data_IF_072827073826
#
_entry.id   IF_072827073826
#
_cell.length_a   1.000
_cell.length_b   1.000
_cell.length_c   1.000
_cell.angle_alpha   90.00
_cell.angle_beta   90.00
_cell.angle_gamma   90.00
#
_symmetry.space_group_name_H-M   'P 1'
#
loop_
_entity.id
_entity.type
_entity.pdbx_description
1 polymer ?
#
# COMPACT_ATOMS: atom_id res chain seq x y z
N UNK A 1 20.86 7.58 22.85
CA UNK A 1 20.74 8.77 21.98
C UNK A 1 20.79 8.43 20.72
N UNK A 2 21.45 7.41 20.05
CA UNK A 2 21.50 7.05 18.26
C UNK A 2 19.74 6.49 17.52
N UNK A 3 19.37 5.96 18.28
CA UNK A 3 18.19 5.29 17.88
C UNK A 3 16.98 6.64 17.74
N UNK A 4 17.33 7.05 18.65
CA UNK A 4 16.07 8.46 18.54
C UNK A 4 16.25 9.39 17.76
N UNK A 5 17.44 9.84 17.17
CA UNK A 5 17.96 10.32 15.83
C UNK A 5 17.84 10.07 14.53
N UNK A 6 18.06 8.49 14.10
CA UNK A 6 17.71 8.20 13.22
C UNK A 6 16.21 7.61 13.21
N UNK A 7 15.30 8.05 13.91
CA UNK A 7 13.54 7.56 13.96
C UNK A 7 13.42 9.34 13.42
N UNK A 8 13.68 10.33 13.93
CA UNK A 8 13.99 11.47 13.39
C UNK A 8 13.99 11.98 11.91
N UNK A 9 15.13 11.19 11.32
CA UNK A 9 15.51 11.27 10.31
C UNK A 9 14.93 10.57 9.49
N UNK A 10 14.88 9.32 9.78
CA UNK A 10 13.37 9.05 8.79
C UNK A 10 12.18 9.47 8.55
N UNK A 11 11.87 9.98 9.58
CA UNK A 11 10.37 10.58 9.75
C UNK A 11 10.78 11.92 8.31
N UNK A 12 11.77 12.73 9.00
CA UNK A 12 11.71 13.56 7.66
C UNK A 12 11.88 13.19 6.42
N UNK A 13 12.39 12.10 6.12
CA UNK A 13 13.04 11.72 4.90
C UNK A 13 11.37 11.16 4.28
N UNK A 14 10.17 10.64 4.94
CA UNK A 14 8.95 10.13 4.93
C UNK A 14 8.28 11.20 4.95
N UNK A 15 7.94 12.39 5.44
CA UNK A 15 7.31 13.96 4.88
C UNK A 15 7.77 14.68 3.93
N UNK A 16 9.32 14.51 3.80
CA UNK A 16 8.98 14.96 2.03
C UNK A 16 8.96 14.09 0.60
N UNK A 17 8.34 12.84 0.77
CA UNK A 17 7.40 11.95 -0.06
C UNK A 17 5.82 12.66 -0.17
N UNK A 18 5.66 13.41 0.11
CA UNK A 18 4.11 13.53 0.27
C UNK A 18 3.12 12.40 0.32
N UNK A 19 3.84 11.46 1.65
CA UNK A 19 2.70 10.61 2.00
C UNK A 19 1.30 11.01 2.72
N UNK A 20 1.16 12.07 3.68
CA UNK A 20 0.18 12.76 3.87
C UNK A 20 -0.75 13.27 3.51
N UNK A 21 -0.36 13.47 1.84
CA UNK A 21 -1.23 14.60 1.63
C UNK A 21 -2.15 13.73 0.97
N UNK A 22 -3.22 14.39 1.38
CA UNK A 22 -4.93 13.67 0.74
C UNK A 22 -5.51 14.75 -0.23
N UNK A 23 -6.81 14.33 -0.49
CA UNK A 23 -7.38 14.99 -1.84
C UNK A 23 -8.16 15.77 -1.24
N UNK A 24 -8.48 17.09 -2.49
CA UNK A 24 -9.55 17.87 -1.80
C UNK A 24 -11.10 17.08 -0.95
N UNK A 25 -11.81 15.56 -1.35
CA UNK A 25 -12.53 15.07 -0.89
C UNK A 25 -12.17 14.48 0.53
N UNK A 26 -12.83 13.93 1.38
CA UNK A 26 -12.91 13.19 2.49
C UNK A 26 -14.06 12.50 2.69
N UNK A 27 -13.84 11.20 2.43
CA UNK A 27 -14.73 10.42 3.10
C UNK A 27 -15.36 10.16 4.91
N UNK A 28 -16.26 9.73 5.28
CA UNK A 28 -17.03 9.64 6.70
C UNK A 28 -15.51 8.63 7.16
N UNK A 29 -14.88 7.67 6.65
CA UNK A 29 -14.22 6.30 7.47
C UNK A 29 -12.99 7.03 7.36
N UNK A 30 -12.49 7.73 6.25
CA UNK A 30 -10.91 8.84 6.40
C UNK A 30 -11.09 9.87 7.63
N UNK A 31 -12.15 10.36 8.09
CA UNK A 31 -12.17 11.29 9.00
C UNK A 31 -11.31 11.24 10.48
N UNK A 32 -11.31 10.15 10.85
CA UNK A 32 -10.28 10.28 12.28
C UNK A 32 -8.93 9.71 11.77
N UNK A 33 -8.48 10.06 10.70
CA UNK A 33 -6.86 10.21 10.06
C UNK A 33 -6.60 11.40 9.55
N UNK A 34 -7.62 12.42 9.34
CA UNK A 34 -7.36 13.60 8.98
C UNK A 34 -6.56 14.90 10.17
N UNK A 35 -6.15 15.68 10.41
CA UNK A 35 -5.33 16.47 11.27
C UNK A 35 -5.84 17.80 10.77
N UNK A 36 -5.84 17.85 9.32
CA UNK A 36 -5.67 19.57 9.28
C UNK A 36 -6.22 19.59 7.80
N UNK A 37 -6.50 20.63 7.18
CA UNK A 37 -6.28 21.45 5.76
C UNK A 37 -5.65 21.98 5.35
N UNK A 38 -4.88 21.72 4.21
CA UNK A 38 -3.74 23.17 3.47
C UNK A 38 -4.63 24.09 3.17
N UNK A 39 -3.79 25.31 3.16
CA UNK A 39 -4.53 26.54 2.39
C UNK A 39 -4.86 26.10 1.45
N UNK A 40 -4.40 25.13 0.66
CA UNK A 40 -5.18 24.74 -0.85
C UNK A 40 -6.37 23.67 -1.10
N UNK A 41 -6.81 23.56 0.42
CA UNK A 41 -7.97 22.61 0.31
C UNK A 41 -6.93 21.56 0.23
N UNK A 42 -6.22 20.95 0.64
CA UNK A 42 -6.26 19.75 0.42
C UNK A 42 -5.94 18.95 1.85
N UNK A 43 -6.46 17.54 2.48
CA UNK A 43 -6.92 17.57 3.62
C UNK A 43 -5.57 16.46 3.62
N UNK A 44 -4.55 16.58 5.16
CA UNK A 44 -3.56 16.28 5.87
C UNK A 44 -3.57 15.09 6.46
N UNK A 45 -2.85 14.13 6.63
CA UNK A 45 -3.11 12.36 7.34
C UNK A 45 -2.12 12.92 8.31
N UNK A 46 -2.56 12.45 9.59
CA UNK A 46 -1.48 12.14 10.54
C UNK A 46 -0.40 10.95 10.69
N UNK A 47 0.84 11.79 10.66
CA UNK A 47 2.03 10.92 10.31
C UNK A 47 2.15 10.16 11.27
N UNK A 48 2.02 10.23 12.42
CA UNK A 48 2.05 8.98 13.74
C UNK A 48 0.97 8.43 13.45
N UNK A 49 0.02 8.54 13.19
CA UNK A 49 -0.99 7.40 12.87
C UNK A 49 -0.73 6.06 11.60
N UNK A 50 -0.17 7.07 10.37
CA UNK A 50 0.30 6.55 9.40
C UNK A 50 1.26 5.13 9.55
N UNK A 51 2.38 5.76 10.53
CA UNK A 51 3.24 5.03 10.84
C UNK A 51 2.66 3.55 11.97
N UNK A 52 2.10 4.10 12.51
CA UNK A 52 1.17 2.99 13.68
C UNK A 52 0.77 1.91 12.67
N UNK A 53 -0.05 2.68 11.56
CA UNK A 53 -0.91 1.60 10.92
C UNK A 53 -0.16 1.02 9.96
N UNK A 54 0.98 1.33 9.47
CA UNK A 54 2.39 0.80 8.97
C UNK A 54 2.77 -0.56 9.95
N UNK A 55 3.04 -0.87 11.11
CA UNK A 55 3.87 -1.12 11.59
C UNK A 55 2.49 -2.36 12.06
N UNK A 56 1.37 -1.57 12.32
CA UNK A 56 0.28 -3.08 12.17
C UNK A 56 0.36 -3.73 11.39
N UNK A 57 0.24 -3.39 10.54
CA UNK A 57 -0.08 -3.91 8.76
C UNK A 57 1.31 -4.87 8.49
N UNK A 58 2.57 -4.38 8.61
CA UNK A 58 3.00 -5.56 9.02
C UNK A 58 3.69 -6.50 10.34
N UNK A 59 2.77 -6.33 11.17
CA UNK A 59 2.76 -7.12 12.63
C UNK A 59 1.65 -8.28 12.18
N UNK A 60 0.74 -7.58 11.26
CA UNK A 60 -0.49 -8.79 10.38
C UNK A 60 -0.12 -9.79 9.25
N UNK A 61 0.46 -9.10 8.30
CA UNK A 61 0.94 -9.96 7.34
C UNK A 61 2.26 -10.87 8.00
N UNK A 62 3.30 -10.82 8.60
CA UNK A 62 4.09 -12.00 9.55
C UNK A 62 3.04 -13.18 10.11
N UNK A 63 1.88 -12.58 10.16
CA UNK A 63 1.15 -14.07 10.71
C UNK A 63 0.94 -14.79 9.18
N UNK A 64 0.87 -14.72 8.25
CA UNK A 64 0.86 -15.34 7.02
C UNK A 64 1.72 -15.91 6.28
N UNK A 65 1.86 -17.03 5.60
CA UNK A 65 2.83 -17.11 4.88
C UNK A 65 2.69 -16.31 3.47
N UNK A 66 4.11 -15.51 3.68
CA UNK A 66 4.40 -14.52 2.39
C UNK A 66 3.98 -14.90 1.16
N UNK A 67 4.70 -16.28 0.94
CA UNK A 67 4.21 -16.92 -0.32
C UNK A 67 2.79 -16.98 -0.83
N UNK A 68 1.96 -16.64 0.02
CA UNK A 68 0.27 -16.75 -0.12
C UNK A 68 -0.39 -15.52 0.35
N UNK A 69 0.44 -14.10 0.29
CA UNK A 69 0.16 -12.96 -0.04
C UNK A 69 0.46 -12.28 -1.46
N UNK A 70 -1.34 -11.82 -1.60
CA UNK A 70 -1.09 -11.39 -2.97
C UNK A 70 -0.75 -9.35 -2.68
N UNK A 71 -0.31 -8.94 -3.36
CA UNK A 71 -0.66 -7.28 -3.51
C UNK A 71 -0.92 -7.12 -5.17
N UNK A 72 -2.50 -6.78 -4.85
CA UNK A 72 -2.64 -6.26 -6.38
C UNK A 72 -2.61 -4.63 -6.39
N UNK A 73 -2.71 -4.17 -7.71
CA UNK A 73 -2.88 -2.98 -8.04
C UNK A 73 -3.27 -2.71 -9.55
N UNK A 74 -4.61 -2.00 -10.05
CA UNK A 74 -4.42 -1.48 -11.21
C UNK A 74 -3.99 -0.01 -11.57
N UNK A 75 -3.19 0.42 -10.91
CA UNK A 75 -2.26 1.65 -10.42
C UNK A 75 -1.28 1.89 -11.48
N UNK A 76 -0.61 2.47 -12.64
CA UNK A 76 0.52 2.52 -13.34
C UNK A 76 1.63 2.97 -12.01
N UNK A 77 1.34 3.90 -11.44
CA UNK A 77 2.19 4.70 -10.84
C UNK A 77 2.39 3.28 -9.50
N UNK A 78 1.81 2.43 -8.90
CA UNK A 78 2.15 1.68 -8.50
C UNK A 78 2.76 -0.03 -8.75
N UNK A 79 3.58 0.07 -10.12
CA UNK A 79 4.27 -1.05 -10.63
C UNK A 79 5.47 -1.24 -9.94
N UNK A 80 6.10 -0.86 -10.09
CA UNK A 80 7.92 -0.45 -9.60
C UNK A 80 7.33 -0.67 -8.08
N UNK A 81 7.13 -0.14 -7.34
CA UNK A 81 6.81 -0.18 -5.71
C UNK A 81 6.74 -1.77 -5.59
N UNK A 82 5.29 -1.94 -6.23
CA UNK A 82 4.72 -3.44 -6.11
C UNK A 82 5.88 -4.74 -5.92
N UNK A 83 6.51 -4.69 -7.86
CA UNK A 83 7.80 -5.30 -7.98
C UNK A 83 8.52 -5.41 -6.82
N UNK A 84 8.97 -4.50 -6.60
CA UNK A 84 10.17 -4.15 -5.81
C UNK A 84 10.04 -5.07 -4.38
N UNK A 85 8.36 -4.61 -3.86
CA UNK A 85 8.28 -5.27 -2.73
C UNK A 85 8.20 -6.66 -2.92
N UNK A 86 7.65 -7.04 -3.89
CA UNK A 86 7.26 -8.82 -4.13
C UNK A 86 8.93 -9.64 -4.47
N UNK A 87 10.05 -8.86 -5.01
CA UNK A 87 10.86 -9.42 -5.31
C UNK A 87 11.59 -9.41 -3.82
N UNK A 88 11.57 -8.40 -2.87
CA UNK A 88 11.88 -8.43 -1.67
C UNK A 88 11.47 -9.33 -0.51
N UNK A 89 10.42 -9.34 -0.18
CA UNK A 89 9.12 -10.60 0.33
C UNK A 89 9.18 -11.50 -0.50
N UNK A 90 9.35 -12.04 -1.10
CA UNK A 90 8.38 -13.44 -2.16
C UNK A 90 6.91 -13.46 -2.13
N UNK A 91 6.18 -12.25 -1.69
CA UNK A 91 4.84 -11.89 -1.69
C UNK A 91 4.19 -12.05 -3.57
N UNK A 92 3.20 -12.35 -3.73
CA UNK A 92 2.99 -12.58 -5.20
C UNK A 92 2.51 -11.15 -5.74
N UNK A 93 2.64 -10.81 -7.14
CA UNK A 93 1.81 -9.76 -7.67
C UNK A 93 0.62 -9.96 -8.38
N UNK A 94 -0.36 -9.11 -8.62
CA UNK A 94 -1.32 -9.05 -9.67
C UNK A 94 -1.49 -7.72 -10.04
N UNK A 95 -0.35 -7.21 -11.16
CA UNK A 95 -0.57 -5.82 -11.55
C UNK A 95 -1.93 -5.40 -13.24
N UNK A 96 -2.11 -4.73 -13.26
CA UNK A 96 -2.88 -4.24 -14.32
C UNK A 96 -4.44 -4.57 -13.83
N UNK A 97 -4.95 -4.60 -14.87
CA UNK A 97 -6.48 -5.42 -14.71
C UNK A 97 -6.75 -6.22 -13.79
N UNK A 98 -7.50 -6.59 -12.69
CA UNK A 98 -7.95 -7.45 -12.18
C UNK A 98 -8.61 -8.24 -12.77
N UNK A 99 -8.52 -9.50 -12.97
CA UNK A 99 -8.90 -10.97 -13.77
C UNK A 99 -10.41 -11.01 -13.06
N UNK A 100 -11.78 -10.85 -13.30
CA UNK A 100 -12.68 -11.63 -12.87
C UNK A 100 -12.87 -13.25 -12.30
N UNK A 101 -12.93 -13.67 -10.93
CA UNK A 101 -12.92 -15.29 -10.85
C UNK A 101 -11.55 -15.72 -10.27
N UNK A 102 -10.25 -14.88 -10.80
CA UNK A 102 -9.26 -14.84 -9.84
C UNK A 102 -8.94 -15.63 -8.57
N UNK A 103 -9.81 -15.17 -7.43
CA UNK A 103 -10.23 -15.26 -6.24
C UNK A 103 -11.41 -16.50 -5.91
N UNK A 104 -12.10 -16.30 -6.77
CA UNK A 104 -13.64 -16.95 -6.58
C UNK A 104 -14.16 -18.09 -7.60
N UNK A 105 -13.22 -18.73 -8.52
CA UNK A 105 -13.58 -19.89 -10.04
C UNK A 105 -12.44 -20.39 -9.70
N UNK A 106 -12.28 -21.31 -9.18
CA UNK A 106 -11.85 -22.58 -9.30
C UNK A 106 -11.24 -22.97 -10.93
N UNK A 107 -12.02 -23.08 -11.49
CA UNK A 107 -12.26 -23.38 -13.02
C UNK A 107 -11.27 -22.74 -13.90
N UNK A 108 -10.57 -21.76 -13.28
CA UNK A 108 -9.99 -21.15 -14.34
C UNK A 108 -8.77 -20.87 -14.10
N UNK A 109 -8.01 -20.84 -15.50
CA UNK A 109 -5.71 -21.14 -15.33
C UNK A 109 -5.68 -20.19 -13.88
N UNK A 110 -5.81 -19.11 -14.13
CA UNK A 110 -5.16 -18.10 -12.87
C UNK A 110 -6.16 -17.86 -11.85
N UNK A 111 -6.85 -18.86 -11.16
CA UNK A 111 -7.24 -19.01 -10.36
C UNK A 111 -6.21 -19.04 -8.98
N UNK A 112 -6.48 -18.42 -7.94
CA UNK A 112 -5.50 -18.73 -6.73
C UNK A 112 -5.94 -18.29 -5.24
N UNK A 113 -5.40 -18.95 -4.13
CA UNK A 113 -6.21 -18.50 -3.16
C UNK A 113 -4.92 -18.45 -2.15
N UNK A 114 -5.33 -16.82 -1.96
CA UNK A 114 -4.27 -16.34 -1.43
C UNK A 114 -4.61 -16.44 0.32
N UNK A 115 -3.82 -16.21 1.18
CA UNK A 115 -4.15 -15.92 3.02
C UNK A 115 -4.13 -14.26 2.99
N UNK A 116 -4.18 -13.29 2.44
CA UNK A 116 -4.07 -12.19 2.57
C UNK A 116 -4.03 -11.21 1.48
N UNK A 117 -4.70 -10.48 1.02
CA UNK A 117 -5.18 -9.69 -0.38
C UNK A 117 -4.07 -7.90 0.04
N UNK A 118 -2.95 -7.44 -0.24
CA UNK A 118 -2.78 -6.26 -0.15
C UNK A 118 -3.17 -5.09 -1.46
N UNK A 119 -3.64 -4.27 -0.89
CA UNK A 119 -4.34 -3.26 -2.40
C UNK A 119 -3.64 -1.78 -1.93
N UNK A 120 -3.72 -1.59 -3.39
CA UNK A 120 -2.96 0.07 -3.38
C UNK A 120 -3.89 1.04 -3.48
N UNK A 121 -5.14 0.76 -4.00
CA UNK A 121 -6.34 1.61 -4.47
C UNK A 121 -7.68 1.05 -3.79
N UNK A 122 -8.16 0.99 -3.26
CA UNK A 122 -9.77 0.99 -3.03
C UNK A 122 -10.75 0.63 -4.17
N UNK A 123 -10.50 2.21 -5.48
CA UNK A 123 -11.30 2.78 -5.79
C UNK A 123 -11.28 1.65 -6.95
N UNK A 124 -9.96 1.76 -7.50
CA UNK A 124 -9.31 1.30 -8.84
C UNK A 124 -9.77 -0.18 -8.40
N UNK A 125 -9.07 -1.09 -7.72
CA UNK A 125 -9.08 -2.22 -7.32
C UNK A 125 -10.34 -2.78 -6.51
N UNK A 126 -11.85 -2.46 -7.01
CA UNK A 126 -12.84 -2.75 -6.13
C UNK A 126 -13.01 -4.23 -6.85
N UNK A 127 -12.97 -4.54 -7.71
CA UNK A 127 -13.04 -5.64 -8.20
C UNK A 127 -12.45 -6.95 -7.22
N UNK A 128 -11.11 -6.93 -7.07
CA UNK A 128 -10.67 -7.61 -6.12
C UNK A 128 -10.84 -7.75 -4.71
N UNK A 129 -11.07 -6.53 -4.02
CA UNK A 129 -11.60 -6.27 -2.85
C UNK A 129 -13.10 -7.32 -2.75
N UNK A 130 -13.93 -6.68 -3.66
CA UNK A 130 -15.40 -7.71 -3.70
C UNK A 130 -14.95 -8.77 -3.76
N UNK A 131 -14.32 -9.69 -4.68
CA UNK A 131 -13.54 -11.64 -4.55
C UNK A 131 -12.90 -11.43 -3.32
N UNK A 132 -11.90 -11.10 -2.77
CA UNK A 132 -11.28 -11.52 -1.69
C UNK A 132 -12.58 -11.46 -0.47
N UNK A 133 -13.29 -10.47 -0.18
CA UNK A 133 -14.61 -10.28 0.94
C UNK A 133 -15.49 -11.48 0.57
N UNK A 134 -16.18 -11.88 -0.72
CA UNK A 134 -17.01 -12.91 -1.18
C UNK A 134 -16.08 -14.47 -0.55
N UNK A 135 -14.78 -14.52 -1.27
CA UNK A 135 -13.89 -15.53 -0.72
C UNK A 135 -13.71 -15.75 1.21
N UNK A 136 -13.96 -14.51 1.91
CA UNK A 136 -13.48 -14.63 3.20
C UNK A 136 -12.25 -14.42 3.48
N UNK A 137 -10.89 -13.67 2.69
CA UNK A 137 -9.70 -13.61 2.92
C UNK A 137 -9.48 -12.35 3.18
N UNK A 138 -8.83 -11.96 3.84
CA UNK A 138 -8.67 -10.66 4.73
C UNK A 138 -8.06 -9.18 3.60
N UNK A 139 -8.00 -8.44 3.99
CA UNK A 139 -7.62 -7.12 3.05
C UNK A 139 -6.93 -6.14 3.51
N UNK A 140 -5.84 -5.89 3.46
CA UNK A 140 -4.93 -4.83 3.74
C UNK A 140 -5.42 -3.44 2.36
N UNK A 141 -5.38 -1.89 2.72
CA UNK A 141 -5.85 -1.35 2.04
C UNK A 141 -4.82 -0.24 1.91
N UNK A 142 -4.23 0.59 1.18
CA UNK A 142 -3.86 1.61 1.52
C UNK A 142 -4.76 2.74 1.04
N UNK A 143 -4.97 3.40 1.75
CA UNK A 143 -6.33 4.55 1.02
C UNK A 143 -5.83 5.77 1.88
N UNK A 144 -6.25 6.50 0.45
CA UNK A 144 -6.54 8.57 0.31
C UNK A 144 -7.74 8.89 1.22
N UNK A 145 -7.82 10.17 1.78
CA UNK A 145 -8.93 10.71 2.16
C UNK A 145 -9.80 10.34 1.50
N UNK A 146 -10.44 10.35 0.05
CA UNK A 146 -11.90 10.48 -0.73
C UNK A 146 -12.18 8.77 -0.96
N UNK A 147 -11.37 7.71 -0.73
CA UNK A 147 -11.66 6.37 -0.75
C UNK A 147 -12.56 6.03 0.44
N UNK A 148 -13.48 4.98 -0.08
CA UNK A 148 -14.56 3.87 0.66
C UNK A 148 -13.80 2.72 1.29
N UNK A 149 -13.70 2.76 2.55
CA UNK A 149 -12.87 1.63 3.21
C UNK A 149 -13.90 0.61 3.75
N UNK A 150 -15.40 0.38 3.46
CA UNK A 150 -16.48 -0.13 4.30
C UNK A 150 -16.03 -2.28 4.25
N UNK A 151 -14.91 -2.02 3.10
CA UNK A 151 -14.81 -3.57 2.84
C UNK A 151 -13.54 -4.03 3.13
N UNK A 152 -12.71 -3.33 3.87
CA UNK A 152 -10.88 -3.14 3.80
C UNK A 152 -10.99 -3.68 5.34
N UNK A 153 -10.47 -4.65 6.06
CA UNK A 153 -10.07 -4.58 7.06
C UNK A 153 -8.89 -3.77 7.79
N UNK A 154 -8.01 -3.79 7.17
CA UNK A 154 -6.98 -3.01 8.07
C UNK A 154 -6.66 -1.66 6.96
N UNK A 155 -6.59 -0.87 7.09
CA UNK A 155 -6.70 0.49 6.53
C UNK A 155 -5.32 0.80 6.89
N UNK A 156 -4.22 1.28 5.83
CA UNK A 156 -2.88 2.04 5.96
C UNK A 156 -3.54 3.51 4.97
N UNK A 157 -3.76 4.57 5.85
CA UNK A 157 -4.29 5.87 5.62
C UNK A 157 -2.62 6.30 5.04
N UNK A 158 -2.83 6.66 3.92
CA UNK A 158 -1.74 7.54 2.90
C UNK A 158 -2.12 7.41 1.57
N UNK A 159 -0.94 8.74 0.66
CA UNK A 159 -1.53 9.19 -0.34
C UNK A 159 -1.36 7.73 -1.46
N UNK A 160 -1.87 7.50 -2.08
CA UNK A 160 -2.07 6.51 -2.49
C UNK A 160 -2.06 7.10 -4.39
N UNK A 161 -2.06 8.26 -4.45
CA UNK A 161 -1.73 9.11 -6.15
C UNK A 161 -0.56 9.09 -5.96
N UNK A 162 0.53 9.86 -5.01
CA UNK A 162 1.59 10.37 -5.43
C UNK A 162 2.80 9.12 -5.76
N UNK A 163 3.60 9.14 -6.98
CA UNK A 163 4.90 8.14 -7.08
C UNK A 163 5.44 8.22 -5.95
N UNK A 164 6.39 9.07 -5.22
CA UNK A 164 6.92 9.15 -4.12
C UNK A 164 6.09 8.30 -2.82
N UNK A 165 5.11 8.80 -2.56
CA UNK A 165 4.08 8.23 -1.71
C UNK A 165 4.02 6.81 -1.80
N UNK A 166 3.54 6.09 -2.42
CA UNK A 166 3.49 4.70 -2.73
C UNK A 166 4.97 3.93 -2.47
N UNK A 167 5.75 4.30 -2.86
CA UNK A 167 7.23 3.87 -2.78
C UNK A 167 7.64 3.87 -1.23
N UNK A 168 6.72 4.70 -1.14
CA UNK A 168 7.45 5.05 0.65
C UNK A 168 6.49 3.90 1.36
N UNK A 169 5.42 4.13 0.99
CA UNK A 169 4.44 2.47 1.69
C UNK A 169 5.26 1.37 1.83
N UNK A 170 5.25 1.27 -0.13
CA UNK A 170 5.88 -0.15 0.04
C UNK A 170 7.09 -0.69 0.35
N UNK A 171 8.49 0.59 0.67
CA UNK A 171 9.19 0.71 1.45
C UNK A 171 9.23 0.01 3.04
N UNK A 172 8.62 0.94 3.08
CA UNK A 172 7.93 0.88 4.72
C UNK A 172 7.65 -0.49 5.23
N UNK A 173 6.82 -1.08 4.59
CA UNK A 173 6.20 -2.40 4.46
C UNK A 173 7.24 -3.17 4.44
N UNK A 174 7.62 -3.48 3.27
CA UNK A 174 9.03 -4.21 3.13
C UNK A 174 9.92 -4.45 3.85
N UNK A 175 10.60 -3.49 4.79
CA UNK A 175 11.51 -3.03 5.38
C UNK A 175 11.00 -3.75 7.14
N UNK A 176 10.12 -3.43 7.34
CA UNK A 176 8.93 -3.66 8.68
C UNK A 176 8.78 -5.61 8.54
N UNK A 177 8.81 -6.02 7.38
CA UNK A 177 8.61 -7.58 6.91
C UNK A 177 9.75 -8.58 7.17
N UNK A 178 10.87 -7.60 6.63
CA UNK A 178 12.58 -8.27 6.64
C UNK A 178 12.71 -8.26 8.34
N UNK A 179 13.23 -9.69 8.72
CA UNK A 179 13.49 -9.46 9.99
C UNK A 179 15.13 -8.64 10.12
N UNK A 180 15.97 -9.00 9.68
CA UNK A 180 16.97 -8.27 9.30
C UNK A 180 17.05 -6.87 8.63
N UNK A 181 16.99 -5.73 9.46
CA UNK A 181 16.80 -4.18 8.32
C UNK A 181 18.00 -4.04 7.54
N UNK A 182 18.85 -4.53 7.91
CA UNK A 182 20.00 -4.72 7.06
C UNK A 182 19.86 -5.34 5.55
N UNK A 183 19.30 -6.38 6.08
CA UNK A 183 18.92 -7.26 4.28
C UNK A 183 18.52 -6.04 3.05
N UNK A 184 17.61 -4.94 3.78
CA UNK A 184 17.05 -4.13 2.33
C UNK A 184 18.07 -3.43 1.64
N UNK A 185 18.35 -3.93 0.67
CA UNK A 185 19.65 -3.52 -0.11
C UNK A 185 18.92 -1.90 -1.13
N UNK A 186 17.73 -1.84 -0.89
CA UNK A 186 16.70 -0.74 -1.76
C UNK A 186 16.55 -0.02 -0.79
N UNK A 187 16.79 1.88 -1.61
CA UNK A 187 16.34 2.97 -0.92
C UNK A 187 14.99 3.28 -1.25
N UNK A 188 14.16 3.99 -0.98
CA UNK A 188 12.85 4.67 -1.19
C UNK A 188 13.06 4.89 -3.05
N UNK A 189 14.08 5.69 -3.41
CA UNK A 189 14.08 6.38 -4.43
C UNK A 189 14.22 5.13 -5.91
N UNK A 190 14.27 3.48 -5.39
CA UNK A 190 14.13 2.35 -5.73
C UNK A 190 13.21 2.02 -6.10
N UNK A 191 11.83 2.07 -5.71
CA UNK A 191 10.82 1.76 -5.36
C UNK A 191 10.06 2.89 -6.05
N UNK A 192 11.11 3.91 -6.82
CA UNK A 192 9.73 5.27 -7.19
C UNK A 192 9.63 4.55 -8.73
N UNK A 193 8.21 4.42 -9.13
CA UNK A 193 8.29 4.00 -10.53
C UNK A 193 8.67 5.51 -11.62
N UNK A 194 9.70 5.51 -12.60
CA UNK A 194 10.29 6.66 -13.38
C UNK A 194 8.91 6.42 -14.72
N UNK A 195 9.13 7.87 -14.89
CA UNK A 195 8.05 8.75 -16.05
C UNK A 195 8.10 8.03 -16.83
N UNK A 196 9.30 7.51 -17.51
CA UNK A 196 9.24 6.98 -18.80
C UNK A 196 9.13 4.94 -18.80
N UNK A 197 8.46 4.45 -17.63
CA UNK A 197 8.40 3.35 -17.24
C UNK A 197 6.70 3.19 -17.44
N UNK A 198 5.46 4.72 -17.58
CA UNK A 198 4.75 5.27 -17.38
C UNK A 198 4.01 5.23 -18.88
N UNK A 199 5.15 5.68 -19.81
CA UNK A 199 5.13 6.31 -21.21
C UNK A 199 4.70 5.07 -22.15
N UNK A 200 5.86 4.38 -21.64
CA UNK A 200 5.49 2.97 -22.63
C UNK A 200 3.92 2.05 -22.36
N UNK A 201 3.52 2.42 -21.15
CA UNK A 201 2.12 1.50 -21.04
C UNK A 201 1.24 2.47 -21.49
N UNK A 202 0.62 3.22 -22.74
CA UNK A 202 0.13 4.05 -22.58
C UNK A 202 -0.14 4.52 -24.14
#
# INVERSE_FOLDING_TARGET
MSQKTEQDDMKKKVLSTGIRVGTAIKTKFMLPFIVNTSPEGLYILDLDIIMKRIDTAVTFVKKFDINRVIVCSGRSYAKTPIEKFCEVTGAKMIFGRFMPGTLTNPSLPFYTEPQLVIISDPQVDSQAITEATNAGIPVIGVANTDNVTSKIDLIIPANNRGRKALATVYWLLARGILEDPGAMTYEIDDFETKTSEVEEEL
#
